data_IF_622889541530
#
_entry.id   IF_622889541530
#
_cell.length_a   1.000
_cell.length_b   1.000
_cell.length_c   1.000
_cell.angle_alpha   90.00
_cell.angle_beta   90.00
_cell.angle_gamma   90.00
#
_symmetry.space_group_name_H-M   'P 1'
#
loop_
_entity.id
_entity.type
_entity.pdbx_description
1 polymer ?
#
# COMPACT_ATOMS: atom_id res chain seq x y z
N UNK A 1 7.17 18.52 -22.49
CA UNK A 1 6.83 17.83 -21.84
C UNK A 1 6.21 18.79 -20.45
N UNK A 2 5.11 18.79 -20.20
CA UNK A 2 4.66 19.38 -19.46
C UNK A 2 4.90 18.97 -18.07
N UNK A 3 5.79 18.71 -16.59
CA UNK A 3 5.82 18.16 -15.38
C UNK A 3 4.93 18.49 -14.71
N UNK A 4 3.89 17.30 -14.55
CA UNK A 4 2.55 17.24 -13.43
C UNK A 4 3.45 17.28 -12.26
N UNK A 5 2.82 18.37 -11.38
CA UNK A 5 2.86 17.88 -10.12
C UNK A 5 2.29 17.08 -9.73
N UNK A 6 1.53 16.26 -9.96
CA UNK A 6 0.17 14.95 -9.51
C UNK A 6 1.30 13.97 -9.51
N UNK A 7 2.27 13.83 -10.20
CA UNK A 7 3.63 12.55 -10.25
C UNK A 7 4.20 12.79 -9.36
N UNK A 8 3.84 13.30 -7.84
CA UNK A 8 4.77 13.38 -7.07
C UNK A 8 3.78 12.98 -5.69
N UNK A 9 3.10 12.76 -5.85
CA UNK A 9 1.77 12.05 -4.79
C UNK A 9 1.91 10.88 -4.78
N UNK A 10 2.35 10.03 -5.81
CA UNK A 10 2.40 8.41 -5.59
C UNK A 10 3.90 8.28 -4.43
N UNK A 11 4.98 9.49 -4.53
CA UNK A 11 6.39 9.39 -4.04
C UNK A 11 5.97 9.91 -2.78
N UNK A 12 5.03 10.76 -2.34
CA UNK A 12 4.74 10.92 -1.39
C UNK A 12 3.81 9.81 -0.20
N UNK A 13 2.47 9.51 -0.94
CA UNK A 13 2.47 8.12 -0.30
C UNK A 13 3.10 6.93 -0.31
N UNK A 14 4.12 6.45 -0.95
CA UNK A 14 5.42 5.72 -0.85
C UNK A 14 6.11 5.98 0.95
N UNK A 15 6.27 7.30 1.02
CA UNK A 15 7.05 8.06 1.90
C UNK A 15 6.24 8.05 3.63
N UNK A 16 5.39 8.00 3.16
CA UNK A 16 3.86 7.96 4.07
C UNK A 16 3.90 6.32 4.70
N UNK A 17 3.91 5.53 3.64
CA UNK A 17 3.96 4.33 3.89
C UNK A 17 5.33 3.66 4.55
N UNK A 18 6.10 4.04 3.85
CA UNK A 18 7.33 3.06 4.49
C UNK A 18 7.47 4.24 6.08
N UNK A 19 6.87 5.34 6.22
CA UNK A 19 6.87 5.63 8.25
C UNK A 19 5.84 5.20 8.67
N UNK A 20 4.94 4.59 8.08
CA UNK A 20 3.70 3.70 8.67
C UNK A 20 4.28 2.89 9.14
N UNK A 21 5.10 1.85 8.34
CA UNK A 21 5.80 0.29 8.46
C UNK A 21 6.48 0.53 9.70
N UNK A 22 7.49 1.22 9.55
CA UNK A 22 8.73 1.61 10.87
C UNK A 22 7.80 1.90 12.07
N UNK A 23 6.64 2.75 12.18
CA UNK A 23 6.07 3.35 13.40
C UNK A 23 5.37 1.39 13.57
N UNK A 24 4.96 0.82 12.50
CA UNK A 24 4.30 -0.75 13.67
C UNK A 24 5.67 -1.36 13.92
N UNK A 25 6.58 -1.34 13.75
CA UNK A 25 7.71 -2.20 14.13
C UNK A 25 8.02 -1.52 14.99
N UNK A 26 8.14 -0.01 15.44
CA UNK A 26 8.56 0.45 16.92
C UNK A 26 7.52 0.39 17.62
N UNK A 27 6.57 0.52 17.29
CA UNK A 27 5.24 0.13 18.74
C UNK A 27 4.68 -1.82 19.07
N UNK A 28 5.60 -2.00 18.06
CA UNK A 28 4.83 -3.85 18.49
C UNK A 28 5.48 -4.07 19.59
N UNK A 29 6.78 -3.80 20.39
CA UNK A 29 7.13 -3.77 21.62
C UNK A 29 5.88 -3.96 22.98
N UNK A 30 5.30 -3.11 22.30
CA UNK A 30 3.93 -2.15 23.58
C UNK A 30 2.73 -2.88 23.03
N UNK A 31 2.39 -3.24 21.84
CA UNK A 31 0.92 -2.74 21.27
C UNK A 31 1.02 -4.48 20.31
N UNK A 32 -0.24 -4.87 20.48
CA UNK A 32 -0.69 -6.21 20.00
C UNK A 32 -0.69 -5.95 18.31
N UNK A 33 -0.64 -7.21 17.59
CA UNK A 33 -0.58 -6.51 16.13
C UNK A 33 -2.16 -6.20 16.32
N UNK A 34 -3.23 -7.04 16.87
CA UNK A 34 -5.01 -6.64 16.64
C UNK A 34 -5.21 -5.11 17.11
N UNK A 35 -4.24 -4.78 18.02
CA UNK A 35 -4.69 -3.20 18.22
C UNK A 35 -4.24 -2.04 17.37
N UNK A 36 -2.59 -2.22 16.68
CA UNK A 36 -2.44 -1.50 15.86
C UNK A 36 -3.63 -1.56 14.80
N UNK A 37 -3.83 -2.57 14.13
CA UNK A 37 -4.80 -3.20 12.60
C UNK A 37 -5.59 -2.34 13.55
N UNK A 38 -6.19 -2.46 14.23
CA UNK A 38 -8.00 -1.92 14.93
C UNK A 38 -7.90 -0.32 14.80
N UNK A 39 -6.56 0.43 15.42
CA UNK A 39 -6.02 1.42 15.42
C UNK A 39 -5.81 2.31 14.00
N UNK A 40 -5.58 1.48 13.02
CA UNK A 40 -5.12 2.08 11.73
C UNK A 40 -6.77 2.10 10.96
N UNK A 41 -7.31 0.67 11.03
CA UNK A 41 -8.83 1.04 10.58
C UNK A 41 -9.74 1.91 11.50
N UNK A 42 -10.19 2.47 12.35
CA UNK A 42 -10.64 3.50 12.88
C UNK A 42 -9.51 4.98 12.32
N UNK A 43 -8.58 5.23 12.11
CA UNK A 43 -8.00 6.06 11.62
C UNK A 43 -8.18 6.21 10.03
N UNK A 44 -8.17 4.94 9.60
CA UNK A 44 -8.73 5.03 7.89
C UNK A 44 -10.08 5.12 8.09
N UNK A 45 -11.62 5.02 9.03
CA UNK A 45 -12.52 5.37 8.64
C UNK A 45 -13.17 6.19 8.95
N UNK A 46 -11.94 6.80 9.58
CA UNK A 46 -12.28 8.83 10.46
C UNK A 46 -12.03 9.62 8.86
N UNK A 47 -10.97 9.37 8.70
CA UNK A 47 -10.09 9.97 7.33
C UNK A 47 -11.30 9.84 6.52
N UNK A 48 -11.46 8.72 6.06
CA UNK A 48 -12.61 8.24 4.79
C UNK A 48 -14.26 9.25 4.88
N UNK A 49 -14.20 9.38 6.18
CA UNK A 49 -15.76 9.97 6.60
C UNK A 49 -15.23 11.63 5.99
N UNK A 50 -14.29 12.14 6.36
CA UNK A 50 -13.82 13.66 6.42
C UNK A 50 -14.00 13.42 5.13
N UNK A 51 -13.07 12.55 4.14
CA UNK A 51 -13.09 13.03 2.79
C UNK A 51 -14.67 13.15 2.01
N UNK A 52 -15.42 12.12 2.34
CA UNK A 52 -16.22 12.08 1.83
C UNK A 52 -17.03 13.31 2.33
N UNK A 53 -17.24 14.12 3.06
CA UNK A 53 -17.56 15.09 3.01
C UNK A 53 -16.93 16.54 2.63
N UNK A 54 -15.96 16.55 2.14
CA UNK A 54 -15.46 16.97 1.31
C UNK A 54 -15.46 16.89 0.10
N UNK A 55 -14.97 15.99 -0.88
CA UNK A 55 -15.14 15.35 -2.31
C UNK A 55 -15.67 14.50 -2.67
N UNK A 56 -16.53 13.65 -1.82
CA UNK A 56 -17.40 12.27 -2.05
C UNK A 56 -18.71 12.80 -2.66
N UNK A 57 -19.47 14.01 -2.82
CA UNK A 57 -20.49 14.37 -3.93
C UNK A 57 -20.05 14.40 -5.40
N UNK A 58 -18.86 13.82 -5.38
CA UNK A 58 -18.51 13.91 -7.13
C UNK A 58 -18.48 15.97 -7.37
N UNK A 59 -18.50 16.81 -6.80
CA UNK A 59 -18.62 17.92 -7.41
C UNK A 59 -17.18 18.57 -7.85
N UNK A 60 -16.29 17.81 -7.97
CA UNK A 60 -15.12 18.32 -8.14
C UNK A 60 -14.52 17.43 -9.33
N UNK A 61 -15.51 16.57 -10.06
CA UNK A 61 -14.99 15.79 -11.18
C UNK A 61 -15.49 16.62 -12.23
N UNK A 62 -14.37 17.84 -12.40
CA UNK A 62 -14.35 18.88 -13.70
C UNK A 62 -13.85 18.63 -14.73
N UNK A 63 -12.62 17.87 -14.87
CA UNK A 63 -11.44 17.62 -15.18
C UNK A 63 -11.61 16.40 -16.25
N UNK A 64 -11.17 16.20 -17.50
CA UNK A 64 -10.86 15.23 -18.17
C UNK A 64 -9.71 14.36 -17.82
N UNK A 65 -8.94 14.55 -17.07
CA UNK A 65 -8.01 13.76 -16.65
C UNK A 65 -8.27 12.65 -16.03
N UNK A 66 -8.04 11.44 -16.52
CA UNK A 66 -8.16 9.95 -16.04
C UNK A 66 -8.19 10.07 -14.41
N UNK A 67 -6.69 10.55 -13.93
CA UNK A 67 -7.24 10.81 -12.59
C UNK A 67 -7.57 11.42 -11.40
N UNK A 68 -7.90 13.10 -12.23
CA UNK A 68 -8.68 13.56 -11.48
C UNK A 68 -10.15 12.93 -11.22
N UNK A 69 -10.55 12.10 -12.01
CA UNK A 69 -11.88 11.80 -12.30
C UNK A 69 -12.45 10.65 -11.63
N UNK A 70 -10.81 9.14 -11.32
CA UNK A 70 -10.61 8.74 -10.32
C UNK A 70 -10.68 9.34 -8.82
N UNK A 71 -10.50 10.59 -8.23
CA UNK A 71 -10.28 10.69 -7.00
C UNK A 71 -11.54 11.59 -7.09
N UNK A 72 -12.09 12.30 -7.64
CA UNK A 72 -13.43 13.05 -7.63
C UNK A 72 -14.88 12.60 -8.08
N UNK A 73 -14.79 11.34 -8.13
CA UNK A 73 -15.91 10.61 -9.11
C UNK A 73 -16.83 10.81 -7.62
N UNK A 74 -18.03 10.45 -7.70
CA UNK A 74 -19.50 10.34 -6.48
C UNK A 74 -18.78 8.73 -6.14
N UNK A 75 -19.02 8.72 -4.87
CA UNK A 75 -18.40 7.49 -4.06
C UNK A 75 -19.52 6.43 -3.93
N UNK A 76 -20.82 6.60 -3.49
CA UNK A 76 -22.19 5.62 -3.72
C UNK A 76 -22.83 5.56 -4.57
N UNK A 77 -22.25 5.37 -6.00
CA UNK A 77 -22.56 5.10 -6.83
C UNK A 77 -22.82 3.62 -7.21
N UNK A 78 -23.81 3.07 -7.31
CA UNK A 78 -24.55 1.71 -7.34
C UNK A 78 -23.80 1.15 -6.35
N UNK A 79 -24.61 1.22 -4.93
CA UNK A 79 -23.71 0.60 -4.01
C UNK A 79 -24.41 -0.56 -3.88
N UNK A 80 -25.82 -0.57 -3.92
CA UNK A 80 -26.20 -1.86 -3.63
C UNK A 80 -25.68 -3.07 -4.83
N UNK A 81 -25.36 -2.61 -5.43
CA UNK A 81 -25.08 -3.76 -6.93
C UNK A 81 -23.25 -4.11 -6.49
N UNK A 82 -22.76 -3.17 -6.23
CA UNK A 82 -21.22 -3.71 -5.57
C UNK A 82 -21.01 -3.79 -4.22
N UNK A 83 -22.45 -3.88 -3.22
CA UNK A 83 -22.17 -4.51 -1.82
C UNK A 83 -21.33 -5.59 -1.51
N UNK A 84 -21.29 -6.61 -2.46
CA UNK A 84 -20.95 -7.78 -2.24
C UNK A 84 -18.92 -7.89 -2.41
N UNK A 85 -18.75 -7.19 -3.70
CA UNK A 85 -17.32 -6.62 -4.37
C UNK A 85 -16.86 -5.86 -2.70
N UNK A 86 -17.58 -4.97 -2.61
CA UNK A 86 -16.78 -4.20 -1.67
C UNK A 86 -16.80 -5.01 -0.46
N UNK A 87 -17.63 -5.91 0.11
CA UNK A 87 -17.45 -6.50 1.00
C UNK A 87 -16.72 -7.96 1.38
N UNK A 88 -15.93 -8.58 -0.03
CA UNK A 88 -15.39 -9.32 -0.31
C UNK A 88 -13.83 -8.17 -0.35
N UNK A 89 -13.75 -7.60 -1.30
CA UNK A 89 -12.44 -6.46 -0.76
C UNK A 89 -11.80 -6.21 0.82
N UNK A 90 -13.20 -5.61 1.28
CA UNK A 90 -13.15 -5.74 2.80
C UNK A 90 -11.89 -6.30 3.63
N UNK A 91 -13.09 -7.75 3.38
CA UNK A 91 -12.43 -8.78 4.51
C UNK A 91 -11.37 -9.37 3.58
N UNK A 92 -10.87 -9.13 2.63
CA UNK A 92 -9.44 -9.38 1.80
C UNK A 92 -8.31 -8.54 2.76
N UNK A 93 -8.36 -7.43 2.16
CA UNK A 93 -7.65 -5.80 2.89
C UNK A 93 -7.39 -6.51 4.62
N UNK A 94 -8.61 -6.97 5.02
CA UNK A 94 -8.28 -6.83 6.91
C UNK A 94 -7.24 -8.27 7.05
N UNK A 95 -7.38 -9.07 6.12
CA UNK A 95 -6.83 -10.46 6.70
C UNK A 95 -5.15 -10.26 5.94
N UNK A 96 -5.33 -9.57 4.86
CA UNK A 96 -4.05 -9.09 4.13
C UNK A 96 -2.91 -8.17 5.23
N UNK A 97 -3.62 -6.80 5.56
CA UNK A 97 -3.04 -6.15 6.54
C UNK A 97 -3.02 -6.63 7.75
N UNK A 98 -3.54 -7.67 8.75
CA UNK A 98 -3.02 -8.46 9.69
C UNK A 98 -2.08 -9.34 9.64
N UNK A 99 -1.76 -9.97 8.40
CA UNK A 99 -0.54 -10.44 8.00
C UNK A 99 0.66 -9.57 7.81
N UNK A 100 0.57 -8.50 7.06
CA UNK A 100 1.56 -7.37 6.98
C UNK A 100 1.99 -7.16 8.39
N UNK A 101 1.13 -6.75 9.08
CA UNK A 101 1.51 -5.96 10.30
C UNK A 101 2.14 -7.14 11.55
N UNK A 102 1.61 -8.60 11.61
CA UNK A 102 1.89 -9.76 12.10
C UNK A 102 3.68 -9.21 11.41
N UNK A 103 3.60 -9.78 10.15
CA UNK A 103 5.38 -9.89 9.73
C UNK A 103 6.34 -8.43 10.09
N UNK A 104 5.78 -7.53 9.96
CA UNK A 104 6.45 -6.11 10.66
C UNK A 104 6.55 -6.33 12.13
N UNK A 105 6.25 -6.71 12.89
CA UNK A 105 5.87 -7.21 14.32
C UNK A 105 7.54 -8.07 14.51
N UNK A 106 7.76 -8.90 13.81
CA UNK A 106 8.44 -10.26 14.51
C UNK A 106 9.90 -10.14 13.23
N UNK A 107 10.05 -9.16 12.09
CA UNK A 107 10.82 -9.18 11.34
C UNK A 107 11.62 -7.47 11.05
N UNK A 108 13.08 -7.56 10.60
CA UNK A 108 12.72 -5.87 10.16
C UNK A 108 12.58 -5.77 8.98
N UNK A 109 12.26 -4.09 8.73
CA UNK A 109 11.42 -4.19 7.30
C UNK A 109 12.31 -4.07 6.08
N UNK A 110 13.55 -4.01 6.42
CA UNK A 110 14.53 -5.01 5.22
C UNK A 110 14.80 -6.26 4.82
N UNK A 111 14.29 -6.73 5.63
CA UNK A 111 13.55 -8.21 5.51
C UNK A 111 12.47 -8.64 4.86
N UNK A 112 11.30 -7.93 4.99
CA UNK A 112 9.89 -7.54 4.32
C UNK A 112 9.88 -7.25 2.95
N UNK A 113 10.38 -5.56 2.98
CA UNK A 113 10.25 -5.27 1.66
C UNK A 113 10.73 -6.22 0.36
N UNK A 114 11.73 -6.70 0.40
CA UNK A 114 11.68 -7.75 -0.94
C UNK A 114 10.54 -8.69 -1.69
N UNK A 115 9.88 -9.01 -0.43
CA UNK A 115 8.63 -10.16 -0.38
C UNK A 115 7.57 -8.91 -0.19
N UNK A 116 7.61 -7.75 -0.50
CA UNK A 116 6.33 -6.50 -1.01
C UNK A 116 6.97 -6.48 -2.57
N UNK A 117 7.71 -6.71 -2.65
CA UNK A 117 8.08 -6.15 -4.04
C UNK A 117 7.78 -7.15 -4.98
N UNK A 118 7.12 -8.63 -4.26
CA UNK A 118 6.43 -8.95 -5.20
C UNK A 118 4.90 -8.86 -6.16
N UNK A 119 4.36 -7.80 -5.70
CA UNK A 119 3.18 -6.96 -6.12
C UNK A 119 3.77 -6.06 -7.56
N UNK A 120 5.22 -5.48 -7.27
CA UNK A 120 5.37 -5.20 -8.89
C UNK A 120 5.67 -6.40 -10.18
N UNK A 121 5.30 -8.02 -9.83
CA UNK A 121 5.27 -8.64 -10.51
C UNK A 121 3.74 -8.91 -11.09
N UNK A 122 3.02 -8.81 -9.44
CA UNK A 122 1.90 -9.57 -10.01
C UNK A 122 0.64 -8.18 -10.66
N UNK A 123 0.90 -6.97 -10.45
CA UNK A 123 0.59 -5.75 -10.97
C UNK A 123 0.48 -5.96 -12.30
N UNK A 124 1.19 -6.04 -12.75
CA UNK A 124 1.73 -6.32 -14.82
C UNK A 124 1.27 -7.18 -15.26
N UNK A 125 1.31 -8.41 -14.77
CA UNK A 125 0.77 -9.58 -15.17
C UNK A 125 -1.00 -9.45 -14.78
N UNK A 126 -1.36 -8.61 -13.83
CA UNK A 126 -3.01 -9.05 -13.85
C UNK A 126 -3.65 -7.56 -14.64
N UNK A 127 -2.82 -6.15 -14.76
CA UNK A 127 -3.21 -5.72 -15.51
C UNK A 127 -3.03 -5.66 -17.18
N UNK A 128 -2.03 -6.66 -17.37
CA UNK A 128 -2.11 -7.84 -18.80
C UNK A 128 -3.02 -8.70 -18.91
N UNK A 129 -3.52 -9.56 -18.07
CA UNK A 129 -4.65 -10.75 -18.25
C UNK A 129 -5.66 -9.99 -18.15
N UNK A 130 -6.52 -9.46 -17.44
CA UNK A 130 -7.82 -8.48 -17.50
C UNK A 130 -7.44 -7.33 -18.19
N UNK A 131 -6.89 -6.20 -17.83
CA UNK A 131 -7.47 -5.17 -18.26
C UNK A 131 -6.67 -4.93 -19.97
N UNK A 132 -5.77 -5.77 -20.40
CA UNK A 132 -5.51 -5.57 -21.59
C UNK A 132 -4.05 -4.39 -21.72
N UNK A 133 -3.69 -3.76 -20.35
CA UNK A 133 -2.41 -3.08 -19.83
C UNK A 133 -0.81 -3.56 -20.43
N UNK A 134 -0.34 -3.82 -21.23
CA UNK A 134 0.74 -4.33 -21.65
C UNK A 134 2.26 -3.01 -20.90
N UNK A 135 2.73 -3.64 -19.38
CA UNK A 135 3.54 -2.71 -19.34
C UNK A 135 4.70 -1.99 -20.26
N UNK A 136 5.12 -0.66 -20.25
CA UNK A 136 5.70 0.39 -21.36
C UNK A 136 7.69 -0.46 -20.61
N UNK A 137 8.01 -0.12 -21.75
CA UNK A 137 9.60 -0.28 -21.21
C UNK A 137 9.93 0.15 -20.20
N UNK A 138 9.54 1.76 -20.23
CA UNK A 138 10.18 1.87 -18.81
C UNK A 138 9.81 1.80 -17.69
N UNK A 139 8.53 1.49 -17.70
CA UNK A 139 7.99 0.61 -16.57
C UNK A 139 8.81 -1.08 -16.14
N UNK A 140 9.26 -1.29 -16.84
CA UNK A 140 9.80 -2.94 -16.82
C UNK A 140 10.93 -2.87 -16.19
N UNK A 141 12.05 -1.72 -16.89
CA UNK A 141 13.18 -0.87 -16.50
C UNK A 141 12.99 -0.71 -14.63
N UNK A 142 11.85 0.53 -14.60
CA UNK A 142 11.80 0.84 -13.50
C UNK A 142 11.98 -0.29 -12.22
N UNK A 143 10.49 -1.54 -12.63
CA UNK A 143 10.79 -2.35 -11.78
C UNK A 143 11.88 -3.26 -11.48
N UNK A 144 12.81 -3.33 -12.56
CA UNK A 144 14.20 -3.94 -12.64
C UNK A 144 15.19 -3.39 -11.36
N UNK A 145 14.80 -1.91 -11.58
CA UNK A 145 15.73 -1.13 -10.64
C UNK A 145 14.87 -1.12 -9.32
N UNK A 146 14.26 -1.18 -9.12
CA UNK A 146 13.51 -1.22 -7.77
C UNK A 146 13.71 -2.65 -7.26
N UNK A 147 13.72 -3.48 -7.71
CA UNK A 147 13.69 -4.90 -7.06
C UNK A 147 15.44 -5.60 -6.81
N UNK A 148 15.93 -4.86 -8.16
CA UNK A 148 17.68 -5.04 -7.74
C UNK A 148 18.43 -4.55 -6.42
N UNK A 149 17.60 -3.05 -6.62
CA UNK A 149 18.33 -1.98 -5.06
C UNK A 149 18.02 -2.97 -3.88
N UNK A 150 15.96 -3.13 -3.63
CA UNK A 150 16.33 -3.55 -2.50
C UNK A 150 16.57 -5.53 -2.05
N UNK A 151 16.66 -6.26 -3.30
CA UNK A 151 17.53 -7.33 -3.33
C UNK A 151 19.16 -7.13 -2.58
N UNK A 152 19.63 -5.82 -3.02
CA UNK A 152 21.15 -5.48 -2.62
C UNK A 152 20.36 -5.17 -1.65
N UNK A 153 19.75 -4.20 -0.99
CA UNK A 153 19.77 -3.99 0.75
C UNK A 153 19.51 -4.91 1.58
N UNK A 154 18.63 -5.98 1.27
CA UNK A 154 18.86 -7.29 1.77
C UNK A 154 19.76 -8.22 1.98
N UNK A 155 20.89 -8.41 0.60
CA UNK A 155 21.78 -9.30 0.99
C UNK A 155 23.39 -8.00 1.72
N UNK A 156 23.21 -7.15 1.65
CA UNK A 156 24.21 -5.98 2.27
C UNK A 156 23.89 -6.33 4.19
N UNK A 157 22.97 -6.27 4.31
CA UNK A 157 22.12 -6.65 5.73
C UNK A 157 22.50 -7.81 6.31
N UNK A 158 22.08 -8.52 5.47
CA UNK A 158 22.62 -10.02 6.02
C UNK A 158 24.34 -10.52 6.15
N UNK A 159 24.78 -9.67 4.98
CA UNK A 159 26.51 -9.87 5.44
C UNK A 159 26.98 -9.18 6.72
N UNK A 160 26.22 -8.18 7.43
CA UNK A 160 26.65 -7.39 8.57
C UNK A 160 26.36 -8.12 9.65
N UNK A 161 25.62 -9.69 9.64
CA UNK A 161 25.22 -10.01 11.14
C UNK A 161 24.44 -9.06 11.90
N UNK A 162 23.78 -8.49 11.07
CA UNK A 162 22.20 -7.77 11.86
C UNK A 162 21.37 -8.61 12.27
N UNK A 163 20.89 -8.59 13.26
CA UNK A 163 19.76 -9.15 13.83
C UNK A 163 18.48 -9.15 12.51
N UNK A 164 18.30 -10.37 11.79
CA UNK A 164 17.15 -9.94 10.80
C UNK A 164 15.68 -10.05 11.63
N UNK A 165 15.93 -10.91 12.72
CA UNK A 165 14.37 -11.35 13.46
C UNK A 165 14.63 -10.55 14.65
N UNK A 166 13.28 -9.97 15.37
CA UNK A 166 13.82 -9.99 17.01
C UNK A 166 13.69 -10.85 17.59
N UNK A 167 14.78 -11.15 18.43
CA UNK A 167 14.89 -12.18 19.84
C UNK A 167 13.24 -11.91 20.58
N UNK A 168 12.51 -10.73 20.79
CA UNK A 168 11.47 -11.01 21.58
C UNK A 168 10.28 -11.93 20.70
N UNK A 169 9.49 -13.19 21.61
CA UNK A 169 8.39 -13.72 21.24
C UNK A 169 7.22 -12.26 21.59
N UNK A 170 6.26 -12.76 20.53
CA UNK A 170 4.84 -12.34 20.26
C UNK A 170 4.36 -12.28 21.48
N UNK A 171 3.90 -11.30 22.58
CA UNK A 171 3.31 -11.40 23.88
C UNK A 171 1.92 -11.09 23.21
#
# INVERSE_FOLDING_TARGET
SNFNYLSLLPILCAFCYSLSMIIIKKTSDKDSVYTQTFTFYIGAIILSIIFYFIIGDGQYNTSDHPASQFIFREWFVDFNNNILLMSITGVTATVAFLLLFTAYSIASPSVISPFEYSILFWSPLVGWLYFDEIPTLSTVIGILIIVSSGIYIFIREKAQDQSIATEKPLR
#
